data_IF_602839509477
#
_entry.id   IF_602839509477
#
_cell.length_a   1.000
_cell.length_b   1.000
_cell.length_c   1.000
_cell.angle_alpha   90.00
_cell.angle_beta   90.00
_cell.angle_gamma   90.00
#
_symmetry.space_group_name_H-M   'P 1'
#
loop_
_entity.id
_entity.type
_entity.pdbx_description
1 polymer ?
#
# COMPACT_ATOMS: atom_id res chain seq x y z
N UNK A 1 39.17 -11.58 -73.60
CA UNK A 1 40.17 -12.48 -72.70
C UNK A 1 39.99 -11.45 -71.68
N UNK A 2 40.15 -12.22 -70.58
CA UNK A 2 38.91 -12.63 -70.03
C UNK A 2 37.85 -12.60 -68.71
N UNK A 3 37.12 -13.01 -68.57
CA UNK A 3 36.06 -12.69 -66.85
C UNK A 3 36.94 -13.85 -65.75
N UNK A 4 36.57 -14.20 -64.96
CA UNK A 4 35.97 -14.05 -63.99
C UNK A 4 36.20 -13.55 -62.43
N UNK A 5 35.22 -13.68 -61.68
CA UNK A 5 35.38 -12.91 -60.08
C UNK A 5 35.95 -13.68 -59.19
N UNK A 6 36.05 -13.02 -57.61
CA UNK A 6 36.10 -13.94 -56.32
C UNK A 6 35.65 -12.90 -55.63
N UNK A 7 34.45 -13.32 -54.82
CA UNK A 7 34.05 -13.52 -53.21
C UNK A 7 33.99 -12.02 -52.35
N UNK A 8 32.96 -11.66 -51.55
CA UNK A 8 33.21 -10.95 -50.24
C UNK A 8 33.68 -11.64 -49.15
N UNK A 9 34.28 -10.97 -48.39
CA UNK A 9 35.01 -11.19 -47.00
C UNK A 9 33.82 -10.51 -45.73
N UNK A 10 33.44 -11.29 -45.27
CA UNK A 10 32.32 -10.82 -44.32
C UNK A 10 32.99 -10.61 -42.95
N UNK A 11 33.32 -9.34 -42.50
CA UNK A 11 34.34 -9.63 -40.90
C UNK A 11 33.08 -9.30 -39.84
N UNK A 12 33.16 -10.68 -39.23
CA UNK A 12 32.49 -11.09 -38.11
C UNK A 12 32.92 -10.33 -36.85
N UNK A 13 32.19 -9.10 -36.33
CA UNK A 13 33.44 -8.49 -35.21
C UNK A 13 32.15 -9.16 -34.03
N UNK A 14 32.36 -9.85 -33.38
CA UNK A 14 31.53 -10.47 -32.21
C UNK A 14 32.06 -9.73 -30.71
N UNK A 15 31.28 -9.23 -29.98
CA UNK A 15 31.11 -8.17 -28.77
C UNK A 15 32.13 -8.29 -28.26
N UNK A 16 32.74 -6.93 -27.76
CA UNK A 16 32.94 -6.29 -26.57
C UNK A 16 32.55 -5.13 -26.03
N UNK A 17 31.56 -4.56 -25.61
CA UNK A 17 31.31 -3.89 -25.28
C UNK A 17 31.33 -2.85 -24.25
N UNK A 18 32.80 -2.51 -24.26
CA UNK A 18 33.08 -1.56 -23.11
C UNK A 18 32.57 -0.01 -23.55
N UNK A 19 31.68 0.25 -22.85
CA UNK A 19 31.16 1.28 -22.69
C UNK A 19 32.63 2.74 -22.05
N UNK A 20 32.63 3.55 -23.03
CA UNK A 20 33.54 4.53 -23.14
C UNK A 20 33.34 5.01 -21.62
N UNK A 21 34.18 5.44 -20.84
CA UNK A 21 34.20 6.23 -19.68
C UNK A 21 35.02 7.26 -20.11
N UNK A 22 34.00 8.55 -20.57
CA UNK A 22 34.17 9.50 -21.61
C UNK A 22 33.40 9.90 -22.16
N UNK A 23 32.20 9.78 -21.90
CA UNK A 23 30.71 10.25 -22.62
C UNK A 23 30.56 10.03 -21.12
N UNK A 24 30.13 11.14 -20.68
CA UNK A 24 29.51 11.82 -18.91
C UNK A 24 28.13 11.25 -19.93
N UNK A 25 27.13 10.83 -18.97
CA UNK A 25 25.60 10.43 -19.04
C UNK A 25 24.61 11.69 -19.07
N UNK A 26 24.20 11.71 -20.40
CA UNK A 26 23.10 13.31 -20.69
C UNK A 26 22.58 13.52 -19.35
N UNK A 27 22.35 12.41 -18.41
CA UNK A 27 22.09 12.86 -17.07
C UNK A 27 23.42 12.60 -15.99
N UNK A 28 23.59 13.64 -15.34
CA UNK A 28 24.84 14.58 -14.35
C UNK A 28 24.17 13.62 -13.31
N UNK A 29 25.15 13.37 -12.32
CA UNK A 29 24.84 12.51 -10.73
C UNK A 29 23.67 13.51 -10.48
N UNK A 30 23.78 15.00 -9.59
CA UNK A 30 22.73 16.00 -9.14
C UNK A 30 21.63 15.78 -10.25
N UNK A 31 21.53 15.71 -11.63
CA UNK A 31 20.24 15.84 -12.44
C UNK A 31 19.46 14.34 -11.92
N UNK A 32 20.42 13.31 -11.50
CA UNK A 32 19.63 12.21 -11.50
C UNK A 32 19.47 11.98 -10.23
N UNK A 33 20.24 12.65 -9.12
CA UNK A 33 19.67 12.75 -7.55
C UNK A 33 18.14 13.53 -7.65
N UNK A 34 17.90 14.66 -8.60
CA UNK A 34 16.85 15.62 -8.39
C UNK A 34 15.37 15.43 -8.77
N UNK A 35 16.51 14.09 -10.01
CA UNK A 35 14.92 13.06 -10.29
C UNK A 35 14.64 12.00 -9.92
N UNK A 36 15.05 11.63 -9.23
CA UNK A 36 14.81 10.57 -7.60
C UNK A 36 13.95 11.49 -6.81
N UNK A 37 14.56 12.66 -6.42
CA UNK A 37 13.26 13.31 -5.31
C UNK A 37 12.16 13.78 -6.27
N UNK A 38 12.08 14.30 -7.06
CA UNK A 38 10.42 15.02 -7.31
C UNK A 38 10.22 13.34 -8.21
N UNK A 39 10.48 12.46 -8.89
CA UNK A 39 10.01 11.37 -9.16
C UNK A 39 9.49 10.78 -6.83
N UNK A 40 10.00 10.19 -6.22
CA UNK A 40 10.13 9.80 -5.41
C UNK A 40 9.00 10.55 -4.22
N UNK A 41 8.98 11.32 -4.26
CA UNK A 41 7.65 12.39 -3.35
C UNK A 41 6.72 11.97 -4.14
N UNK A 42 6.15 12.35 -5.39
CA UNK A 42 4.54 11.87 -5.76
C UNK A 42 4.71 10.25 -6.22
N UNK A 43 5.54 9.33 -5.89
CA UNK A 43 5.36 8.26 -5.94
C UNK A 43 5.02 7.76 -4.30
N UNK A 44 5.78 8.41 -3.33
CA UNK A 44 5.30 8.23 -2.26
C UNK A 44 3.73 8.34 -1.61
N UNK A 45 3.47 10.03 -2.42
CA UNK A 45 2.16 10.58 -2.25
C UNK A 45 1.28 10.10 -2.65
N UNK A 46 1.36 9.15 -3.84
CA UNK A 46 0.00 8.37 -4.27
C UNK A 46 0.10 7.03 -4.11
N UNK A 47 1.06 6.68 -2.60
CA UNK A 47 1.34 5.51 -2.25
C UNK A 47 1.67 4.18 -2.90
N UNK A 48 2.51 4.64 -3.32
CA UNK A 48 3.57 3.64 -4.30
C UNK A 48 3.09 3.20 -5.31
N UNK A 49 1.71 4.18 -5.76
CA UNK A 49 1.58 3.34 -7.29
C UNK A 49 1.85 4.56 -8.58
N UNK A 50 1.67 4.34 -9.58
CA UNK A 50 1.84 5.02 -11.16
C UNK A 50 1.72 6.19 -11.30
N UNK A 51 2.56 6.94 -11.47
CA UNK A 51 2.53 8.20 -11.89
C UNK A 51 1.90 8.73 -13.45
N UNK A 52 0.88 9.39 -13.43
CA UNK A 52 0.18 9.93 -14.85
C UNK A 52 1.05 10.61 -15.17
N UNK A 53 0.57 11.33 -16.82
CA UNK A 53 1.32 11.91 -17.55
C UNK A 53 1.24 13.68 -17.05
N UNK A 54 0.67 14.01 -16.30
CA UNK A 54 1.01 15.12 -15.76
C UNK A 54 1.87 15.24 -14.30
N UNK A 55 1.44 14.04 -13.78
CA UNK A 55 2.56 13.89 -12.53
C UNK A 55 4.30 13.74 -13.34
N UNK A 56 4.49 13.34 -14.56
CA UNK A 56 5.85 12.98 -14.94
C UNK A 56 6.34 14.24 -15.62
N UNK A 57 5.43 15.27 -16.30
CA UNK A 57 5.61 16.36 -16.87
C UNK A 57 5.78 17.12 -15.47
N UNK A 58 5.22 17.50 -14.26
CA UNK A 58 5.76 17.82 -13.05
C UNK A 58 7.18 17.46 -12.65
N UNK A 59 7.20 16.06 -12.91
CA UNK A 59 8.64 15.67 -12.35
C UNK A 59 9.92 16.13 -13.59
N UNK A 60 9.47 16.15 -14.43
CA UNK A 60 10.45 17.01 -16.10
C UNK A 60 10.73 17.90 -15.53
N UNK A 61 9.72 19.23 -15.65
CA UNK A 61 9.46 20.43 -14.97
C UNK A 61 10.19 20.82 -13.65
N UNK A 62 10.52 19.91 -12.37
CA UNK A 62 11.37 20.43 -11.54
C UNK A 62 13.06 19.94 -11.75
N UNK A 63 13.27 18.58 -12.31
CA UNK A 63 14.76 18.65 -12.99
C UNK A 63 15.03 19.43 -14.22
N UNK A 64 14.04 20.07 -14.76
CA UNK A 64 14.59 21.07 -15.91
C UNK A 64 14.82 22.66 -14.97
N UNK A 65 13.85 22.85 -14.08
CA UNK A 65 14.43 23.93 -12.98
C UNK A 65 15.49 23.82 -12.43
N UNK A 66 15.70 23.29 -12.00
CA UNK A 66 17.64 23.13 -11.95
C UNK A 66 18.73 22.37 -12.42
N UNK A 67 18.13 21.53 -13.91
CA UNK A 67 19.44 21.15 -14.34
C UNK A 67 18.79 21.28 -15.80
N UNK A 68 18.29 22.35 -16.62
CA UNK A 68 17.95 22.47 -17.34
C UNK A 68 18.77 23.60 -18.38
N UNK A 69 20.22 22.45 -18.38
CA UNK A 69 21.34 23.05 -19.27
C UNK A 69 21.21 23.29 -20.74
N UNK A 70 20.97 24.21 -21.44
CA UNK A 70 20.67 24.50 -22.64
C UNK A 70 19.25 23.56 -23.80
N UNK A 71 18.90 21.91 -22.67
CA UNK A 71 18.14 21.61 -23.28
C UNK A 71 16.93 20.51 -22.30
N UNK A 72 15.97 20.72 -22.26
CA UNK A 72 14.97 20.08 -21.49
C UNK A 72 15.15 19.11 -21.49
N UNK A 73 14.92 17.79 -20.19
CA UNK A 73 15.15 16.38 -20.52
C UNK A 73 12.88 16.31 -20.43
N UNK A 74 12.37 15.77 -21.22
CA UNK A 74 11.00 15.33 -21.37
C UNK A 74 10.47 14.13 -19.85
N UNK A 75 9.15 13.89 -20.15
CA UNK A 75 8.36 13.35 -19.15
C UNK A 75 8.92 11.93 -19.58
N UNK A 76 8.78 12.14 -20.65
CA UNK A 76 9.69 10.17 -21.12
C UNK A 76 10.86 10.16 -21.04
N UNK A 77 11.75 10.83 -21.15
CA UNK A 77 12.77 11.00 -20.48
C UNK A 77 13.28 10.58 -19.18
N UNK A 78 12.52 11.44 -18.49
CA UNK A 78 12.52 10.99 -17.09
C UNK A 78 11.79 9.52 -16.59
N UNK A 79 10.75 9.50 -16.94
CA UNK A 79 10.19 7.80 -16.96
C UNK A 79 10.94 7.28 -17.63
N UNK A 80 11.97 6.95 -18.61
CA UNK A 80 13.18 6.05 -19.15
C UNK A 80 14.40 6.16 -18.60
N UNK A 81 14.40 6.96 -17.64
CA UNK A 81 16.01 7.25 -16.84
C UNK A 81 15.16 6.51 -15.17
N UNK A 82 14.10 6.80 -14.76
CA UNK A 82 13.30 5.76 -13.17
C UNK A 82 13.64 4.70 -13.73
N UNK A 83 13.18 4.12 -14.59
CA UNK A 83 12.70 2.76 -15.31
C UNK A 83 14.12 1.76 -15.12
N UNK A 84 15.26 2.39 -15.81
CA UNK A 84 16.49 2.03 -15.85
C UNK A 84 18.00 2.34 -14.50
N UNK A 85 17.50 3.26 -13.61
CA UNK A 85 17.67 3.31 -12.06
C UNK A 85 16.81 2.24 -11.63
N UNK A 86 15.51 1.91 -11.74
CA UNK A 86 14.84 0.97 -10.83
C UNK A 86 15.27 -0.96 -11.38
N UNK A 87 15.74 -1.20 -12.29
CA UNK A 87 16.62 -1.85 -13.03
C UNK A 87 18.17 -2.37 -12.41
N UNK A 88 18.54 -0.90 -12.33
CA UNK A 88 20.09 -1.50 -11.68
C UNK A 88 20.18 -1.24 -10.08
N UNK A 89 19.18 -0.97 -9.57
CA UNK A 89 18.46 -0.66 -7.86
C UNK A 89 18.47 -2.78 -7.72
N UNK A 90 17.09 -3.14 -8.91
CA UNK A 90 17.10 -4.90 -8.60
C UNK A 90 18.28 -5.38 -8.80
N UNK A 91 19.10 -5.54 -9.48
CA UNK A 91 20.92 -5.93 -9.62
C UNK A 91 21.52 -5.51 -8.48
N UNK A 92 21.67 -3.85 -7.80
CA UNK A 92 22.31 -3.97 -6.82
C UNK A 92 21.82 -4.59 -5.24
N UNK A 93 20.52 -4.75 -5.14
CA UNK A 93 19.80 -5.45 -3.97
C UNK A 93 20.35 -6.85 -4.16
N UNK A 94 20.86 -7.70 -4.97
CA UNK A 94 21.51 -9.53 -5.04
C UNK A 94 22.84 -8.77 -4.10
N UNK A 95 23.36 -8.06 -3.89
CA UNK A 95 24.42 -7.74 -3.55
C UNK A 95 24.63 -7.61 -1.85
N UNK A 96 25.30 -8.39 -1.22
CA UNK A 96 25.26 -8.15 0.42
C UNK A 96 25.79 -6.34 0.63
N UNK A 97 26.42 -5.56 -0.13
CA UNK A 97 27.13 -4.71 0.19
C UNK A 97 26.99 -3.75 -1.37
N UNK A 98 26.31 -2.68 -1.12
CA UNK A 98 26.12 -2.01 -2.67
C UNK A 98 26.64 -0.23 -2.67
N UNK A 99 27.87 -0.14 -3.28
CA UNK A 99 29.09 0.58 -3.29
C UNK A 99 28.10 2.10 -4.10
N UNK A 100 26.88 1.97 -4.58
CA UNK A 100 26.43 2.78 -5.66
C UNK A 100 25.16 4.15 -4.93
N UNK A 101 25.76 5.38 -5.10
CA UNK A 101 25.46 6.32 -4.31
C UNK A 101 23.93 6.67 -4.50
N UNK A 102 23.23 5.62 -5.19
CA UNK A 102 21.62 5.93 -5.50
C UNK A 102 20.95 4.82 -4.79
N UNK A 103 21.79 4.00 -4.04
CA UNK A 103 20.90 2.48 -3.85
C UNK A 103 20.56 2.85 -2.86
N UNK A 104 20.62 3.26 -1.56
CA UNK A 104 19.94 3.35 -0.36
C UNK A 104 18.92 4.27 0.03
N UNK A 105 18.79 5.22 -1.32
CA UNK A 105 17.48 6.23 -1.92
C UNK A 105 16.40 5.56 -2.49
N UNK A 106 16.94 4.54 -3.15
CA UNK A 106 15.92 3.49 -4.26
C UNK A 106 15.48 2.45 -3.52
N UNK A 107 16.50 1.94 -2.63
CA UNK A 107 15.66 1.21 -1.27
C UNK A 107 14.67 1.73 -0.02
N UNK A 108 15.09 3.07 -0.22
CA UNK A 108 13.88 3.85 0.85
C UNK A 108 12.91 4.15 0.55
N UNK A 109 12.56 4.30 -1.28
CA UNK A 109 11.44 4.49 -2.12
C UNK A 109 10.83 3.25 -2.59
N UNK A 110 11.33 2.24 -2.64
CA UNK A 110 10.96 1.33 -3.57
C UNK A 110 11.15 -0.29 -3.01
N UNK A 111 12.46 -0.02 -1.52
CA UNK A 111 12.38 -1.50 -1.31
C UNK A 111 11.20 -1.93 -0.22
N UNK A 112 11.49 -3.19 0.67
CA UNK A 112 10.20 -3.78 1.18
C UNK A 112 9.67 -2.56 2.01
N UNK A 113 8.73 -2.31 2.52
CA UNK A 113 8.10 -1.38 3.50
C UNK A 113 8.13 -2.58 4.31
N UNK A 114 9.07 -2.22 5.53
CA UNK A 114 9.04 -2.92 6.46
C UNK A 114 7.93 -2.57 7.63
N UNK A 115 6.89 -2.90 7.11
CA UNK A 115 5.45 -2.88 7.93
C UNK A 115 5.94 -2.66 9.59
N UNK A 116 6.57 -1.01 9.90
CA UNK A 116 6.66 -1.04 11.36
C UNK A 116 5.03 -0.59 11.40
N UNK A 117 4.23 -1.52 12.12
CA UNK A 117 2.75 -1.75 12.05
C UNK A 117 1.84 -1.50 12.23
N UNK A 118 1.33 -0.52 11.02
CA UNK A 118 0.52 0.35 10.68
C UNK A 118 -0.89 -0.20 10.24
N UNK A 119 -1.69 -0.28 11.26
CA UNK A 119 -3.10 -0.73 10.83
C UNK A 119 -3.15 -1.35 9.46
N UNK A 120 -3.22 -3.31 9.59
CA UNK A 120 -3.52 -4.28 8.58
C UNK A 120 -5.01 -3.62 8.48
N UNK A 121 -5.64 -3.15 8.20
CA UNK A 121 -7.29 -3.21 8.18
C UNK A 121 -7.79 -4.58 7.56
N UNK A 122 -7.78 -5.79 8.11
CA UNK A 122 -8.74 -6.64 7.94
C UNK A 122 -10.20 -6.36 7.88
N UNK A 123 -10.74 -6.37 6.10
CA UNK A 123 -12.00 -6.44 5.95
C UNK A 123 -13.39 -7.67 6.75
N UNK A 124 -13.31 -7.53 8.26
CA UNK A 124 -13.81 -8.09 9.00
C UNK A 124 -15.46 -7.82 7.54
N UNK A 125 -16.51 -9.32 7.12
CA UNK A 125 -16.98 -10.01 6.61
C UNK A 125 -18.66 -9.23 7.58
N UNK A 126 -19.75 -8.45 7.40
CA UNK A 126 -20.72 -8.36 8.20
C UNK A 126 -21.60 -9.42 9.09
N UNK A 127 -21.19 -10.13 9.97
CA UNK A 127 -22.25 -10.99 10.77
C UNK A 127 -23.27 -10.18 10.88
N UNK A 128 -24.86 -10.68 10.03
CA UNK A 128 -25.73 -10.20 10.64
C UNK A 128 -26.59 -11.50 10.97
N UNK A 129 -27.20 -11.78 12.62
CA UNK A 129 -28.04 -12.61 13.12
C UNK A 129 -29.18 -12.12 12.81
N UNK A 130 -29.97 -12.32 11.86
CA UNK A 130 -31.25 -12.22 11.39
C UNK A 130 -32.24 -13.73 11.06
N UNK A 131 -32.97 -14.26 11.82
CA UNK A 131 -34.07 -15.52 11.46
C UNK A 131 -35.09 -14.92 10.92
N UNK A 132 -35.54 -15.09 9.47
CA UNK A 132 -37.28 -15.20 9.29
C UNK A 132 -37.29 -16.00 8.12
N UNK A 133 -37.88 -17.33 8.51
CA UNK A 133 -38.17 -18.47 7.68
C UNK A 133 -39.78 -18.55 6.99
N UNK A 134 -39.56 -18.19 5.70
CA UNK A 134 -41.02 -17.96 5.25
C UNK A 134 -40.92 -17.95 3.82
N UNK A 135 -41.52 -19.65 3.05
CA UNK A 135 -42.17 -19.33 2.04
C UNK A 135 -41.85 -19.51 0.44
N UNK A 136 -41.19 -20.66 -0.10
CA UNK A 136 -41.77 -21.37 -1.28
C UNK A 136 -41.24 -20.69 -2.68
N UNK A 137 -41.29 -21.79 -3.41
CA UNK A 137 -41.12 -21.08 -5.59
C UNK A 137 -40.30 -21.10 -6.01
N UNK A 138 -39.24 -21.66 -6.42
CA UNK A 138 -39.09 -22.74 -8.06
C UNK A 138 -38.12 -21.83 -8.79
N UNK A 139 -37.47 -22.87 -9.86
CA UNK A 139 -37.03 -22.36 -11.51
C UNK A 139 -35.76 -21.78 -11.73
N UNK A 140 -34.71 -22.87 -12.44
CA UNK A 140 -33.50 -22.21 -13.34
C UNK A 140 -32.48 -22.63 -12.58
N UNK A 141 -31.44 -23.68 -12.38
CA UNK A 141 -30.78 -24.20 -13.75
C UNK A 141 -29.55 -23.77 -14.16
N UNK A 142 -28.15 -24.54 -14.32
CA UNK A 142 -27.53 -24.90 -15.31
C UNK A 142 -26.18 -25.09 -14.92
N UNK A 143 -25.65 -25.86 -15.67
CA UNK A 143 -23.62 -26.04 -15.47
C UNK A 143 -23.23 -26.86 -14.19
N UNK A 144 -23.74 -28.53 -14.21
CA UNK A 144 -22.47 -29.25 -14.81
C UNK A 144 -21.14 -29.58 -14.18
N UNK A 145 -20.48 -30.66 -13.87
CA UNK A 145 -19.37 -31.05 -13.98
C UNK A 145 -18.29 -30.60 -13.34
N UNK A 146 -17.33 -30.91 -12.76
CA UNK A 146 -16.65 -32.69 -12.94
C UNK A 146 -15.98 -32.94 -11.96
N UNK A 147 -15.99 -34.59 -11.45
CA UNK A 147 -14.62 -35.45 -10.65
C UNK A 147 -15.46 -35.47 -9.08
N UNK A 148 -14.61 -36.56 -8.77
CA UNK A 148 -15.20 -36.83 -7.03
C UNK A 148 -13.89 -37.60 -6.85
N UNK A 149 -13.60 -38.37 -5.16
CA UNK A 149 -12.76 -38.94 -4.68
C UNK A 149 -11.84 -40.27 -4.98
N UNK A 150 -10.85 -40.15 -4.83
CA UNK A 150 -10.79 -42.00 -4.60
C UNK A 150 -8.70 -41.41 -3.21
N UNK A 151 -9.33 -42.38 -2.19
CA UNK A 151 -8.14 -42.65 -1.33
C UNK A 151 -6.87 -42.16 -1.55
N UNK A 152 -5.58 -43.24 -0.83
CA UNK A 152 -5.14 -43.35 0.47
C UNK A 152 -3.97 -42.79 0.97
N UNK A 153 -3.25 -42.74 2.31
CA UNK A 153 -3.18 -42.67 4.07
C UNK A 153 -2.94 -42.04 4.51
N UNK A 154 -3.19 -42.08 6.22
CA UNK A 154 -2.61 -41.29 6.93
C UNK A 154 -1.17 -41.53 6.86
N UNK A 155 -0.08 -40.60 7.61
CA UNK A 155 0.73 -41.04 8.82
C UNK A 155 1.23 -39.23 9.86
N UNK A 156 0.90 -40.08 10.97
CA UNK A 156 0.89 -39.08 12.23
C UNK A 156 1.87 -39.29 13.11
N UNK A 157 3.01 -38.23 12.42
CA UNK A 157 4.15 -38.14 13.77
C UNK A 157 3.49 -36.74 14.64
N UNK A 158 3.33 -36.77 16.14
CA UNK A 158 3.10 -35.59 16.90
C UNK A 158 3.69 -35.84 17.89
N UNK A 159 4.37 -36.15 18.46
CA UNK A 159 5.59 -36.43 19.14
C UNK A 159 5.71 -36.88 20.81
N UNK A 160 7.55 -36.41 20.80
CA UNK A 160 7.28 -36.80 22.35
C UNK A 160 8.54 -35.63 22.73
N UNK A 161 7.80 -35.00 24.18
CA UNK A 161 8.76 -34.37 25.20
C UNK A 161 9.05 -34.70 26.13
N UNK A 162 9.55 -36.25 26.07
CA UNK A 162 10.33 -36.92 27.10
C UNK A 162 11.36 -36.88 28.18
N UNK A 163 11.02 -35.98 28.89
CA UNK A 163 12.31 -35.69 30.00
C UNK A 163 12.42 -36.51 30.96
N UNK A 164 13.26 -37.37 30.59
CA UNK A 164 13.83 -37.88 31.88
C UNK A 164 16.04 -38.37 31.29
N UNK A 165 16.71 -37.73 32.35
CA UNK A 165 17.77 -38.40 33.06
C UNK A 165 18.72 -39.30 32.55
N UNK A 166 19.72 -38.21 32.61
CA UNK A 166 21.70 -38.53 32.47
C UNK A 166 21.59 -39.86 31.23
N UNK A 167 23.17 -39.22 30.92
CA UNK A 167 24.31 -39.51 31.04
C UNK A 167 25.33 -38.11 30.57
N UNK A 168 26.60 -38.51 31.57
CA UNK A 168 27.11 -37.42 31.80
C UNK A 168 28.40 -37.38 30.81
N UNK A 169 28.19 -36.32 29.79
CA UNK A 169 29.66 -36.30 28.60
C UNK A 169 29.63 -34.63 28.60
N UNK A 170 31.21 -34.39 29.29
CA UNK A 170 31.81 -33.00 28.59
C UNK A 170 31.22 -32.24 28.42
N UNK A 171 31.43 -30.46 29.80
CA UNK A 171 31.23 -29.84 29.63
C UNK A 171 32.24 -28.95 28.83
N UNK A 172 31.88 -28.41 27.17
CA UNK A 172 32.43 -27.44 26.91
C UNK A 172 32.14 -26.31 27.22
N UNK A 173 33.14 -25.21 27.21
CA UNK A 173 32.29 -23.91 27.34
C UNK A 173 32.16 -22.97 26.46
N UNK A 174 30.32 -22.97 26.72
CA UNK A 174 29.52 -22.02 26.01
C UNK A 174 29.26 -20.68 26.57
N UNK A 175 29.74 -19.70 25.88
CA UNK A 175 30.23 -18.17 26.49
C UNK A 175 28.48 -17.76 26.89
N UNK A 176 29.19 -17.09 28.37
CA UNK A 176 27.63 -16.40 29.17
C UNK A 176 26.91 -15.53 28.14
N UNK A 177 28.11 -14.54 27.48
CA UNK A 177 27.89 -13.72 26.66
C UNK A 177 26.28 -13.49 25.93
N UNK A 178 25.77 -14.97 24.94
CA UNK A 178 24.67 -14.96 24.48
C UNK A 178 23.35 -14.71 25.15
N UNK A 179 23.61 -15.12 26.95
CA UNK A 179 22.27 -14.64 27.75
C UNK A 179 22.06 -13.22 27.86
N UNK A 180 23.04 -13.04 27.37
CA UNK A 180 22.67 -11.08 27.53
C UNK A 180 22.22 -10.74 26.50
N UNK A 181 22.40 -10.93 25.48
CA UNK A 181 21.54 -10.37 24.16
C UNK A 181 20.36 -10.84 24.06
N UNK A 182 19.77 -12.07 24.38
CA UNK A 182 18.21 -12.57 24.18
C UNK A 182 17.80 -11.94 25.44
N UNK A 183 18.23 -11.24 26.51
CA UNK A 183 17.47 -10.48 27.83
C UNK A 183 16.94 -9.57 27.34
N UNK A 184 18.25 -8.56 26.23
CA UNK A 184 18.32 -7.35 26.00
C UNK A 184 17.32 -7.01 24.83
N UNK A 185 16.85 -8.21 24.13
CA UNK A 185 16.15 -8.27 23.03
C UNK A 185 14.91 -8.42 23.55
N UNK A 186 14.56 -9.09 24.86
CA UNK A 186 13.03 -9.03 25.29
C UNK A 186 12.95 -7.67 26.21
N UNK A 187 13.77 -6.87 26.61
CA UNK A 187 13.33 -5.81 27.23
C UNK A 187 13.06 -4.95 26.48
N UNK A 188 13.83 -5.01 24.76
CA UNK A 188 13.28 -4.10 23.77
C UNK A 188 11.94 -4.73 23.45
N UNK A 189 11.23 -5.46 23.34
CA UNK A 189 10.44 -6.07 22.83
C UNK A 189 8.88 -5.92 23.78
N UNK A 190 9.38 -5.75 25.17
CA UNK A 190 7.97 -5.39 25.81
C UNK A 190 7.93 -3.78 26.34
N UNK A 191 9.19 -2.92 25.69
CA UNK A 191 9.21 -1.15 25.86
C UNK A 191 8.51 -1.17 24.44
N UNK A 192 8.74 -1.73 23.10
CA UNK A 192 8.12 -1.58 21.88
C UNK A 192 6.71 -1.91 21.73
N UNK A 193 6.64 -2.63 22.74
CA UNK A 193 4.78 -2.92 23.14
C UNK A 193 4.11 -1.50 24.21
N UNK A 194 4.55 -1.22 24.93
CA UNK A 194 4.28 -0.48 25.96
C UNK A 194 4.35 0.59 24.99
N UNK A 195 4.76 0.72 24.03
CA UNK A 195 4.94 2.24 22.93
C UNK A 195 3.73 1.58 21.92
N UNK A 196 3.09 0.78 21.50
CA UNK A 196 2.36 0.35 20.72
C UNK A 196 1.27 0.51 21.29
N UNK A 197 0.92 -0.12 22.60
CA UNK A 197 -0.14 0.84 23.58
C UNK A 197 -0.63 1.91 23.43
N UNK A 198 0.46 2.37 23.76
CA UNK A 198 0.35 3.95 24.25
C UNK A 198 -0.28 4.93 22.94
N UNK A 199 0.47 4.60 21.47
CA UNK A 199 0.08 5.01 19.99
C UNK A 199 -1.43 4.57 20.07
N UNK A 200 -1.77 3.76 19.77
CA UNK A 200 -3.04 2.28 19.69
C UNK A 200 -4.32 2.64 20.45
N UNK A 201 -4.43 3.13 21.88
CA UNK A 201 -4.65 3.84 22.96
C UNK A 201 -5.10 5.45 22.31
N UNK A 202 -4.24 6.31 21.90
CA UNK A 202 -4.38 7.38 21.40
C UNK A 202 -5.32 7.64 20.00
N UNK A 203 -4.78 6.85 19.69
CA UNK A 203 -5.64 6.61 18.13
C UNK A 203 -7.36 6.36 18.14
N UNK A 204 -7.35 5.56 18.91
CA UNK A 204 -9.20 4.62 19.72
C UNK A 204 -9.74 5.98 20.06
N UNK A 205 -8.76 7.28 21.25
CA UNK A 205 -9.44 7.98 21.61
C UNK A 205 -10.11 8.87 20.70
N UNK A 206 -9.00 9.41 20.04
CA UNK A 206 -8.82 10.13 18.86
C UNK A 206 -10.06 9.81 17.81
N UNK A 207 -10.53 8.70 17.62
CA UNK A 207 -11.24 7.79 16.21
C UNK A 207 -13.06 8.07 17.45
N UNK A 208 -12.67 7.47 19.12
CA UNK A 208 -14.15 7.67 19.71
C UNK A 208 -14.62 9.65 19.68
N UNK A 209 -13.69 10.45 19.56
CA UNK A 209 -14.12 11.98 19.69
C UNK A 209 -14.27 12.55 18.38
N UNK A 210 -13.83 12.28 17.39
CA UNK A 210 -14.18 12.12 15.74
C UNK A 210 -15.84 11.31 15.40
N UNK A 211 -15.75 10.08 15.72
CA UNK A 211 -17.55 9.54 15.67
C UNK A 211 -18.22 10.52 16.53
N UNK A 212 -18.16 10.82 18.01
CA UNK A 212 -18.84 11.69 18.72
C UNK A 212 -19.03 13.14 18.39
N UNK A 213 -18.19 13.55 17.42
CA UNK A 213 -18.62 14.99 16.68
C UNK A 213 -19.57 14.62 15.37
N UNK A 214 -19.32 13.16 14.82
CA UNK A 214 -20.09 13.31 13.65
C UNK A 214 -21.71 12.61 14.03
N UNK A 215 -21.77 12.20 15.52
CA UNK A 215 -22.90 12.12 15.59
C UNK A 215 -23.71 12.92 16.22
N UNK A 216 -23.05 14.27 16.80
CA UNK A 216 -23.84 15.42 17.48
C UNK A 216 -24.55 16.71 15.85
N UNK A 217 -23.32 16.22 15.44
CA UNK A 217 -23.84 16.79 13.75
C UNK A 217 -25.14 16.44 13.00
N UNK A 218 -25.09 15.06 13.09
CA UNK A 218 -26.13 14.00 12.32
C UNK A 218 -27.26 14.08 13.38
N UNK A 219 -27.35 14.47 15.06
CA UNK A 219 -28.53 14.44 15.59
C UNK A 219 -29.01 15.88 15.73
N UNK A 220 -27.97 17.26 15.59
CA UNK A 220 -28.19 18.73 15.23
C UNK A 220 -29.25 18.57 13.83
N UNK A 221 -28.79 18.28 13.13
CA UNK A 221 -29.81 18.15 11.67
C UNK A 221 -30.91 17.21 11.46
N UNK A 222 -31.27 16.12 12.50
CA UNK A 222 -32.08 15.40 12.80
C UNK A 222 -33.10 16.40 13.51
N UNK A 223 -32.85 16.76 14.75
CA UNK A 223 -33.35 17.95 15.19
C UNK A 223 -34.05 19.06 14.42
N UNK A 224 -33.24 19.78 13.82
CA UNK A 224 -33.84 20.84 12.86
C UNK A 224 -34.63 20.22 11.82
N UNK A 225 -34.21 19.23 11.29
CA UNK A 225 -35.43 18.72 10.22
C UNK A 225 -36.98 18.07 10.66
N UNK A 226 -36.71 17.68 11.86
CA UNK A 226 -38.23 17.04 12.82
C UNK A 226 -38.64 18.76 13.56
N UNK A 227 -38.02 19.48 13.47
CA UNK A 227 -38.66 20.64 13.95
C UNK A 227 -39.63 21.19 13.00
N UNK A 228 -38.84 21.60 11.89
CA UNK A 228 -39.37 21.85 10.26
C UNK A 228 -40.84 21.24 9.72
N UNK A 229 -40.64 20.03 10.00
CA UNK A 229 -41.99 19.36 10.00
C UNK A 229 -42.72 19.16 10.76
N UNK A 230 -42.23 19.61 12.13
CA UNK A 230 -43.51 20.00 12.82
C UNK A 230 -44.34 21.18 12.93
N UNK A 231 -43.47 22.35 12.30
CA UNK A 231 -43.85 23.46 12.41
C UNK A 231 -44.96 23.48 11.01
N UNK A 232 -44.24 22.95 9.75
CA UNK A 232 -45.24 22.62 8.99
C UNK A 232 -46.87 22.14 9.00
N UNK A 233 -46.46 20.79 9.87
CA UNK A 233 -47.95 19.86 10.57
C UNK A 233 -48.82 21.28 11.13
N UNK A 234 -48.16 21.96 12.46
CA UNK A 234 -48.78 22.63 13.28
C UNK A 234 -49.21 23.90 12.24
N UNK A 235 -48.54 24.12 10.95
CA UNK A 235 -49.28 25.50 10.46
C UNK A 235 -50.24 25.22 9.40
N UNK A 236 -50.27 24.07 9.07
CA UNK A 236 -51.84 23.17 7.97
C UNK A 236 -52.76 22.57 8.81
N UNK A 237 -52.70 22.58 10.17
CA UNK A 237 -53.46 22.72 11.08
C UNK A 237 -54.26 23.89 11.72
N UNK A 238 -53.51 24.70 11.93
CA UNK A 238 -53.83 26.02 12.05
C UNK A 238 -54.96 26.94 10.56
N UNK A 239 -53.78 26.88 9.58
CA UNK A 239 -54.47 26.92 8.44
C UNK A 239 -56.05 26.24 8.50
N UNK A 240 -56.41 24.67 8.33
CA UNK A 240 -57.37 24.07 8.53
C UNK A 240 -58.55 24.60 9.28
N UNK A 241 -57.74 24.62 10.81
CA UNK A 241 -58.95 25.66 11.64
C UNK A 241 -59.58 27.00 11.52
N UNK A 242 -58.48 27.66 10.96
CA UNK A 242 -58.76 28.96 10.28
C UNK A 242 -60.01 28.89 9.55
N UNK A 243 -59.77 28.29 7.97
CA UNK A 243 -60.82 27.76 7.07
C UNK A 243 -62.08 27.80 7.78
N UNK A 244 -62.50 26.34 8.49
CA UNK A 244 -63.59 26.04 9.20
C UNK A 244 -64.40 27.05 9.74
N UNK A 245 -63.50 28.40 10.92
CA UNK A 245 -63.85 29.22 11.37
C UNK A 245 -64.52 30.14 10.23
N UNK A 246 -63.94 30.50 9.50
CA UNK A 246 -63.88 31.19 7.89
C UNK A 246 -65.27 30.92 7.24
N UNK A 247 -65.62 29.64 7.60
CA UNK A 247 -67.11 29.22 6.41
C UNK A 247 -68.01 29.56 7.47
N UNK A 248 -67.56 28.94 8.46
CA UNK A 248 -68.71 29.06 9.72
C UNK A 248 -69.41 30.60 9.77
N UNK A 249 -68.66 31.90 9.54
CA UNK A 249 -68.65 33.00 10.23
C UNK A 249 -69.78 33.65 8.86
N UNK A 250 -70.26 32.76 8.01
CA UNK A 250 -71.24 33.07 6.27
C UNK A 250 -72.48 32.53 6.37
N UNK A 251 -73.01 32.08 7.56
CA UNK A 251 -74.06 31.92 7.63
C UNK A 251 -74.94 32.05 8.64
N UNK A 252 -75.17 33.68 8.65
CA UNK A 252 -76.10 34.81 9.28
C UNK A 252 -76.31 36.03 8.25
#
# INVERSE_FOLDING_TARGET
METTPETQSKTHQSGSNRVPAGREDWWSEDATATLIEAWGDRYVNLNRGNLRQNDWKEVADAVNSSHGNGRPKTDVQCKNRIDTLKKKYKTEKAKPLSNWCFFDRLDFLIGPVMKKSSGGVVKSALMNPNLIPTGSKSTGSSLDDDDDDDDEEDDDDAGDWGFVVRKHRKVEDVDPSEGSAFRELARSILKLGEAFERIEGKKQHMMIELEKQRMEVAKELELQRMNMLMEMQLELEKSKLGKRRAASGKKL
#
